data_IF_416225087882
#
_entry.id   IF_416225087882
#
_cell.length_a   1.000
_cell.length_b   1.000
_cell.length_c   1.000
_cell.angle_alpha   90.00
_cell.angle_beta   90.00
_cell.angle_gamma   90.00
#
_symmetry.space_group_name_H-M   'P 1'
#
loop_
_entity.id
_entity.type
_entity.pdbx_description
1 polymer ?
#
# COMPACT_ATOMS: atom_id res chain seq x y z
N UNK A 1 -11.20 4.37 -1.02
CA UNK A 1 -9.91 4.98 -0.88
C UNK A 1 -8.71 4.19 -0.92
N UNK A 2 -8.02 4.41 -2.41
CA UNK A 2 -7.53 3.50 -2.78
C UNK A 2 -5.82 4.90 -3.03
N UNK A 3 -5.58 5.27 -2.18
CA UNK A 3 -4.36 6.05 -1.99
C UNK A 3 -3.45 5.38 -0.59
N UNK A 4 -2.16 6.04 -1.04
CA UNK A 4 -0.84 5.32 0.10
C UNK A 4 -1.41 6.35 1.05
N UNK A 5 -1.44 6.04 2.73
CA UNK A 5 -0.97 7.20 3.58
C UNK A 5 0.10 7.83 3.83
N UNK A 6 1.72 7.31 2.91
CA UNK A 6 2.54 7.93 2.95
C UNK A 6 2.58 9.00 1.84
N UNK A 7 2.73 8.42 0.42
CA UNK A 7 2.41 9.71 -0.37
C UNK A 7 1.16 10.13 -0.55
N UNK A 8 0.41 9.82 0.08
CA UNK A 8 -1.16 10.80 -0.83
C UNK A 8 -1.47 10.43 -2.13
N UNK A 9 -0.59 9.57 -2.72
CA UNK A 9 -1.29 9.10 -4.38
C UNK A 9 -1.67 7.76 -4.18
N UNK A 10 -2.48 7.64 -5.64
CA UNK A 10 -2.89 6.38 -5.97
C UNK A 10 -1.90 4.69 -5.48
N UNK A 11 -2.41 4.03 -4.70
CA UNK A 11 -1.42 3.05 -4.12
C UNK A 11 -0.41 2.93 -5.65
N UNK A 12 0.52 2.53 -5.69
CA UNK A 12 1.34 1.60 -6.78
C UNK A 12 2.01 0.59 -5.89
N UNK A 13 1.84 -0.56 -6.31
CA UNK A 13 2.20 -2.00 -5.97
C UNK A 13 1.53 -2.21 -4.67
N UNK A 14 0.33 -2.10 -4.54
CA UNK A 14 -0.81 -2.10 -3.14
C UNK A 14 0.08 -3.39 -1.99
N UNK A 15 0.33 -2.80 -0.84
CA UNK A 15 0.52 -4.69 0.03
C UNK A 15 -0.31 -4.83 1.23
N UNK A 16 -0.89 -5.63 1.51
CA UNK A 16 -1.81 -6.37 2.49
C UNK A 16 -0.45 -6.53 3.69
N UNK A 17 -0.66 -6.18 4.87
CA UNK A 17 -0.06 -6.29 6.49
C UNK A 17 -0.71 -7.91 7.17
N UNK A 18 0.10 -8.66 7.26
CA UNK A 18 -0.24 -9.88 7.79
C UNK A 18 -1.10 -9.70 8.97
N UNK A 19 -0.56 -8.86 9.67
CA UNK A 19 -1.15 -8.39 11.58
C UNK A 19 -2.43 -8.10 11.48
N UNK A 20 -3.08 -7.55 10.23
CA UNK A 20 -4.00 -6.86 9.95
C UNK A 20 -5.42 -7.46 9.25
N UNK A 21 -4.74 -8.00 7.82
CA UNK A 21 -5.09 -8.47 6.98
C UNK A 21 -5.67 -7.17 5.85
N UNK A 22 -4.96 -6.35 6.10
CA UNK A 22 -5.49 -4.76 5.98
C UNK A 22 -4.25 -4.07 4.66
N UNK A 23 -4.81 -3.77 3.75
CA UNK A 23 -4.47 -3.06 2.39
C UNK A 23 -3.52 -1.87 3.32
N UNK A 24 -2.06 -1.70 3.24
CA UNK A 24 -1.60 -0.78 4.15
C UNK A 24 -0.79 0.80 3.09
N UNK A 25 -0.49 0.38 2.27
CA UNK A 25 0.17 1.42 1.29
C UNK A 25 1.00 0.68 0.21
N UNK A 26 1.65 1.08 -0.54
CA UNK A 26 2.80 1.50 -1.55
C UNK A 26 3.84 0.53 -0.96
N UNK A 27 4.38 -0.77 -1.90
CA UNK A 27 5.12 -1.48 -1.45
C UNK A 27 6.58 -0.59 -0.99
N UNK A 28 7.38 0.58 -1.87
CA UNK A 28 8.34 0.90 -1.65
C UNK A 28 8.29 1.99 -0.49
N UNK A 29 6.34 2.55 -0.12
CA UNK A 29 6.44 3.16 0.70
C UNK A 29 6.60 2.79 2.62
N UNK A 30 5.53 1.96 2.46
CA UNK A 30 5.37 0.63 3.40
C UNK A 30 6.97 0.25 3.99
N UNK A 31 8.09 -0.44 2.90
CA UNK A 31 9.00 -0.74 3.48
C UNK A 31 10.18 0.30 3.95
N UNK A 32 10.50 1.19 3.26
CA UNK A 32 11.22 2.47 3.66
C UNK A 32 10.68 3.18 5.12
N UNK A 33 8.97 2.69 5.61
CA UNK A 33 8.95 3.00 6.75
C UNK A 33 9.04 2.13 8.10
N UNK A 34 8.90 0.51 7.68
CA UNK A 34 9.12 -0.78 8.04
C UNK A 34 11.04 -0.33 8.46
N UNK A 35 11.86 0.19 7.58
CA UNK A 35 13.08 0.33 7.86
C UNK A 35 13.67 1.16 9.21
N UNK A 36 12.29 2.16 9.52
CA UNK A 36 12.27 3.17 10.88
C UNK A 36 11.77 2.97 11.95
N UNK A 37 10.62 2.05 11.63
CA UNK A 37 9.28 1.44 12.82
C UNK A 37 9.33 -0.21 12.36
N UNK A 38 9.12 -0.90 13.79
CA UNK A 38 8.87 -2.06 13.27
C UNK A 38 7.01 -2.28 13.59
N UNK A 39 6.04 -1.08 12.95
CA UNK A 39 4.88 -0.87 13.39
C UNK A 39 4.00 -1.07 12.09
N UNK A 40 3.00 -1.38 12.05
CA UNK A 40 2.33 -0.99 10.90
C UNK A 40 1.30 0.21 11.09
N UNK A 41 1.36 0.51 9.68
CA UNK A 41 0.85 1.96 9.91
C UNK A 41 -0.57 2.10 9.80
N UNK A 42 -1.14 1.02 9.99
CA UNK A 42 -2.45 0.66 9.93
C UNK A 42 -3.34 0.83 11.39
N UNK A 43 -2.85 -0.31 12.46
CA UNK A 43 -2.90 -1.04 13.24
C UNK A 43 -2.26 -0.17 14.25
N UNK A 44 -0.75 -0.28 14.14
CA UNK A 44 0.01 -0.17 14.98
C UNK A 44 0.63 -1.28 15.82
N UNK A 45 0.33 -2.46 15.26
CA UNK A 45 0.47 -3.82 15.38
C UNK A 45 1.91 -4.18 15.42
N UNK A 46 3.25 -4.63 15.88
CA UNK A 46 4.28 -5.44 14.80
C UNK A 46 4.33 -5.72 13.91
N UNK A 47 5.46 -5.34 12.78
CA UNK A 47 5.11 -5.45 10.96
C UNK A 47 6.40 -5.28 10.99
N UNK A 48 6.90 -6.03 9.87
CA UNK A 48 8.37 -6.24 9.10
C UNK A 48 8.11 -6.22 7.84
N UNK A 49 9.43 -6.07 7.31
CA UNK A 49 9.18 -5.92 5.33
C UNK A 49 8.49 -7.72 4.81
N UNK A 50 8.72 -8.75 5.60
CA UNK A 50 8.67 -9.81 5.90
C UNK A 50 7.31 -10.34 5.63
N UNK A 51 6.26 -9.45 6.27
CA UNK A 51 5.04 -9.79 6.72
C UNK A 51 4.05 -8.51 5.77
N UNK A 52 4.27 -8.45 5.09
CA UNK A 52 3.61 -7.66 4.04
C UNK A 52 3.57 -8.33 2.46
N UNK A 53 2.62 -8.36 1.95
CA UNK A 53 2.49 -9.33 0.98
C UNK A 53 2.09 -8.35 -0.35
N UNK A 54 2.02 -8.62 -1.34
CA UNK A 54 1.67 -7.30 -2.82
C UNK A 54 0.12 -8.02 -2.87
N UNK A 55 -0.74 -6.94 -3.25
CA UNK A 55 -1.99 -7.47 -3.57
C UNK A 55 -2.27 -7.16 -4.95
N UNK A 56 -1.66 -8.04 -5.66
CA UNK A 56 -1.71 -7.89 -7.43
C UNK A 56 -2.77 -7.86 -8.10
N UNK A 57 -3.84 -8.54 -7.91
CA UNK A 57 -5.03 -8.24 -8.04
C UNK A 57 -5.25 -6.55 -8.02
N UNK A 58 -5.51 -5.94 -6.90
CA UNK A 58 -5.57 -4.75 -6.53
C UNK A 58 -4.67 -3.97 -7.82
N UNK A 59 -3.77 -4.21 -7.92
CA UNK A 59 -2.48 -3.19 -8.55
C UNK A 59 -3.04 -3.18 -9.68
N UNK A 60 -4.27 -4.05 -10.64
CA UNK A 60 -4.74 -4.21 -12.11
C UNK A 60 -5.47 -2.97 -11.76
N UNK A 61 -6.51 -3.31 -10.96
CA UNK A 61 -7.48 -2.72 -10.69
C UNK A 61 -7.28 -0.89 -10.67
N UNK A 62 -6.27 -0.69 -9.96
CA UNK A 62 -5.73 0.65 -9.11
C UNK A 62 -5.12 1.02 -10.90
N UNK A 63 -4.25 0.40 -12.02
CA UNK A 63 -4.05 0.93 -12.88
C UNK A 63 -5.12 1.55 -14.04
N UNK A 64 -6.40 1.08 -13.91
CA UNK A 64 -7.19 1.07 -14.77
C UNK A 64 -7.83 2.40 -14.47
N UNK A 65 -8.03 3.02 -13.12
CA UNK A 65 -7.88 3.82 -12.26
C UNK A 65 -7.02 5.05 -13.00
N UNK A 66 -6.23 4.90 -12.84
CA UNK A 66 -5.45 5.73 -12.76
C UNK A 66 -5.94 5.99 -14.24
N UNK A 67 -5.56 5.08 -15.51
CA UNK A 67 -5.76 6.06 -16.93
C UNK A 67 -7.39 6.61 -17.19
N UNK A 68 -8.23 5.76 -16.27
CA UNK A 68 -9.43 6.78 -16.04
C UNK A 68 -9.24 8.35 -15.31
N UNK A 69 -8.46 7.94 -14.54
CA UNK A 69 -8.63 9.62 -13.96
C UNK A 69 -7.26 10.57 -15.20
N UNK A 70 -6.26 9.76 -15.39
CA UNK A 70 -5.24 10.78 -16.96
C UNK A 70 -6.21 11.04 -18.03
N UNK A 71 -6.83 9.95 -18.63
CA UNK A 71 -7.98 10.31 -20.02
C UNK A 71 -8.95 11.55 -19.87
N UNK A 72 -9.34 12.29 -18.39
CA UNK A 72 -10.45 12.68 -17.96
C UNK A 72 -9.97 13.93 -17.67
N UNK A 73 -8.45 14.52 -17.55
CA UNK A 73 -8.04 15.84 -17.53
C UNK A 73 -6.81 15.71 -18.81
#
# INVERSE_FOLDING_TARGET
MHTCSVCRNIMDQPVIAFCCLGIVGCKVCVQNQLQSSNECMKCQRPCSSQSIFEASDLQDRLRLIRQEIQEKF
#
